data_IF_938370163961
#
_entry.id   IF_938370163961
#
_cell.length_a   1.000
_cell.length_b   1.000
_cell.length_c   1.000
_cell.angle_alpha   90.00
_cell.angle_beta   90.00
_cell.angle_gamma   90.00
#
_symmetry.space_group_name_H-M   'P 1'
#
loop_
_entity.id
_entity.type
_entity.pdbx_description
1 polymer ?
#
# COMPACT_ATOMS: atom_id res chain seq x y z
N UNK A 1 6.92 5.40 15.92
CA UNK A 1 7.70 6.14 15.08
C UNK A 1 6.77 6.58 14.07
N UNK A 2 6.31 8.58 14.51
CA UNK A 2 5.77 8.50 12.93
C UNK A 2 6.85 8.31 11.64
N UNK A 3 6.21 8.34 10.23
CA UNK A 3 7.13 7.96 8.80
C UNK A 3 8.07 8.77 8.84
N UNK A 4 9.20 8.68 8.32
CA UNK A 4 9.95 9.80 8.27
C UNK A 4 10.00 9.91 6.46
N UNK A 5 8.96 10.54 5.95
CA UNK A 5 8.82 10.46 4.39
C UNK A 5 10.48 11.25 3.59
N UNK A 6 11.18 11.66 4.47
CA UNK A 6 12.57 12.26 4.24
C UNK A 6 13.35 11.25 3.81
N UNK A 7 13.22 9.93 4.03
CA UNK A 7 13.99 8.78 3.94
C UNK A 7 13.49 7.80 3.16
N UNK A 8 12.41 7.44 2.35
CA UNK A 8 11.64 6.29 2.47
C UNK A 8 11.10 7.49 0.27
N UNK A 9 11.58 6.73 -0.12
CA UNK A 9 11.33 7.14 -1.63
C UNK A 9 9.75 6.21 -2.03
N UNK A 10 9.76 4.95 -1.58
CA UNK A 10 8.29 5.01 -1.64
C UNK A 10 7.39 5.46 -1.23
N UNK A 11 7.70 5.68 -0.34
CA UNK A 11 6.70 6.45 0.51
C UNK A 11 5.58 7.75 0.69
N UNK A 12 6.73 8.35 -0.61
CA UNK A 12 6.76 9.92 -1.15
C UNK A 12 5.73 9.79 -2.23
N UNK A 13 6.61 8.48 -3.20
CA UNK A 13 5.47 7.97 -4.14
C UNK A 13 4.33 7.98 -3.94
N UNK A 14 4.28 6.84 -2.75
CA UNK A 14 2.60 6.62 -2.58
C UNK A 14 1.81 7.47 -2.57
N UNK A 15 2.45 8.90 -1.50
CA UNK A 15 1.48 9.77 -1.46
C UNK A 15 1.32 10.58 -2.46
N UNK A 16 2.43 10.60 -3.69
CA UNK A 16 2.09 11.57 -4.83
C UNK A 16 1.26 10.94 -5.77
N UNK A 17 0.79 9.44 -5.31
CA UNK A 17 0.35 8.92 -6.38
C UNK A 17 -1.29 9.01 -5.80
N UNK A 18 -1.42 9.15 -5.26
CA UNK A 18 -2.92 9.28 -4.10
C UNK A 18 -3.82 10.28 -5.02
N UNK A 19 -4.23 9.78 -6.13
CA UNK A 19 -5.06 10.87 -7.17
C UNK A 19 -6.64 11.78 -6.03
N UNK A 20 -6.72 11.21 -4.79
CA UNK A 20 -7.95 11.93 -4.26
C UNK A 20 -7.25 13.13 -3.25
N UNK A 21 -6.05 12.26 -2.52
CA UNK A 21 -5.44 13.23 -1.58
C UNK A 21 -5.21 14.44 -1.93
N UNK A 22 -4.00 14.21 -2.92
CA UNK A 22 -3.31 15.34 -3.90
C UNK A 22 -4.55 16.78 -4.02
N UNK A 23 -5.09 17.01 -4.41
CA UNK A 23 -6.45 17.91 -4.53
C UNK A 23 -6.43 18.37 -3.24
N UNK A 24 -7.07 17.71 -2.28
CA UNK A 24 -7.14 18.38 -0.81
C UNK A 24 -6.17 18.77 -0.24
N UNK A 25 -4.14 18.18 -0.28
CA UNK A 25 -3.39 18.81 0.49
C UNK A 25 -3.09 19.85 -0.40
N UNK A 26 -3.68 20.32 -1.58
CA UNK A 26 -3.22 21.67 -2.42
C UNK A 26 -4.26 22.53 -2.06
N UNK A 27 -5.35 22.17 -1.41
CA UNK A 27 -6.40 23.28 -1.01
C UNK A 27 -5.87 23.49 0.06
N UNK A 28 -5.43 22.63 1.36
CA UNK A 28 -5.10 22.64 2.50
C UNK A 28 -3.89 23.53 2.81
N UNK A 29 -2.80 23.64 2.02
CA UNK A 29 -1.73 23.93 1.87
C UNK A 29 -1.80 25.57 1.90
N UNK A 30 -2.69 25.44 0.41
CA UNK A 30 -2.98 26.95 -0.15
C UNK A 30 -1.80 27.49 -0.61
N UNK A 31 -0.81 26.74 -1.68
CA UNK A 31 0.12 27.17 -2.10
C UNK A 31 -0.31 28.25 -3.10
N UNK A 32 0.22 29.01 -3.36
CA UNK A 32 0.43 30.49 -4.41
C UNK A 32 0.79 29.84 -5.69
N UNK A 33 -0.03 29.51 -6.95
CA UNK A 33 1.05 29.40 -7.89
C UNK A 33 1.04 29.79 -9.31
N UNK A 34 1.56 29.87 -9.91
CA UNK A 34 1.52 30.41 -11.55
C UNK A 34 0.99 29.75 -12.52
N UNK A 35 -0.02 29.97 -13.21
CA UNK A 35 -0.43 29.86 -14.51
C UNK A 35 0.25 29.57 -15.62
N UNK A 36 0.63 28.76 -16.03
CA UNK A 36 1.80 28.76 -17.12
C UNK A 36 1.25 27.60 -17.98
N UNK A 37 1.24 28.22 -19.47
CA UNK A 37 0.82 26.63 -20.39
C UNK A 37 0.08 25.95 -19.96
N UNK A 38 -1.17 26.35 -19.31
CA UNK A 38 -1.90 25.47 -18.83
C UNK A 38 -1.76 24.72 -17.78
N UNK A 39 -0.58 24.80 -16.53
CA UNK A 39 -0.43 24.05 -15.61
C UNK A 39 0.12 25.47 -14.45
N UNK A 40 -0.26 24.79 -13.54
CA UNK A 40 -0.21 25.21 -12.34
C UNK A 40 1.51 25.14 -12.04
N UNK A 41 2.42 26.17 -11.71
CA UNK A 41 3.82 26.19 -11.56
C UNK A 41 4.39 26.97 -10.47
N UNK A 42 5.22 26.63 -9.60
CA UNK A 42 6.09 27.74 -8.93
C UNK A 42 7.86 27.48 -9.23
N UNK A 43 8.64 28.76 -9.12
CA UNK A 43 9.76 28.90 -9.26
C UNK A 43 10.71 28.35 -8.54
N UNK A 44 11.70 28.36 -8.29
CA UNK A 44 12.45 27.72 -7.49
C UNK A 44 13.03 28.66 -6.21
N UNK A 45 12.44 29.94 -6.44
CA UNK A 45 12.11 31.15 -5.02
C UNK A 45 10.90 31.38 -4.36
N UNK A 46 9.70 30.64 -5.24
CA UNK A 46 8.47 30.78 -4.42
C UNK A 46 8.24 29.40 -3.41
N UNK A 47 9.47 28.40 -3.86
CA UNK A 47 9.56 27.40 -3.19
C UNK A 47 10.33 27.20 -1.84
N UNK A 48 11.21 28.06 -1.96
CA UNK A 48 12.49 28.90 -0.70
C UNK A 48 11.60 29.54 0.04
N UNK A 49 10.56 30.43 -0.47
CA UNK A 49 10.22 31.51 0.41
C UNK A 49 8.81 30.69 1.13
N UNK A 50 8.00 29.48 0.47
CA UNK A 50 7.27 28.83 0.70
C UNK A 50 7.77 27.72 2.20
N UNK A 51 8.74 27.35 1.85
CA UNK A 51 9.50 26.34 3.35
C UNK A 51 10.49 27.10 3.89
N UNK A 52 10.44 28.48 4.05
CA UNK A 52 11.57 28.99 4.66
C UNK A 52 12.46 28.65 4.65
N UNK A 53 13.37 28.66 3.85
CA UNK A 53 14.56 27.80 3.65
C UNK A 53 16.12 28.83 2.45
N UNK A 54 17.00 28.34 2.65
CA UNK A 54 17.94 29.04 2.10
C UNK A 54 17.91 28.44 0.57
N UNK A 55 18.05 29.44 -0.51
CA UNK A 55 17.96 28.98 -2.09
C UNK A 55 18.63 28.06 -1.95
N UNK A 56 20.27 28.12 -1.52
CA UNK A 56 21.17 26.97 -1.73
C UNK A 56 20.80 25.96 -1.14
N UNK A 57 19.96 25.49 -0.20
CA UNK A 57 19.55 24.00 0.42
C UNK A 57 18.44 23.31 -0.66
N UNK A 58 17.52 24.16 -1.03
CA UNK A 58 16.71 23.87 -2.48
C UNK A 58 17.67 22.98 -3.53
N UNK A 59 18.73 24.10 -3.72
CA UNK A 59 19.64 23.31 -4.59
C UNK A 59 20.38 22.52 -4.75
N UNK A 60 20.46 22.31 -3.14
CA UNK A 60 21.37 20.96 -3.04
C UNK A 60 20.73 19.77 -2.98
N UNK A 61 19.05 19.60 -2.34
CA UNK A 61 18.25 18.85 -2.14
C UNK A 61 17.91 18.27 -3.73
N UNK A 62 17.74 19.28 -4.80
CA UNK A 62 17.48 19.23 -6.39
C UNK A 62 18.48 18.33 -7.18
N UNK A 63 19.58 18.17 -6.59
CA UNK A 63 20.95 18.03 -7.48
C UNK A 63 20.78 16.71 -6.66
N UNK A 64 20.57 16.14 -5.46
CA UNK A 64 20.78 15.03 -5.04
C UNK A 64 19.53 14.14 -5.31
N UNK A 65 18.35 14.49 -5.74
CA UNK A 65 17.30 14.14 -6.01
C UNK A 65 16.52 14.06 -7.00
N UNK A 66 17.37 14.87 -8.40
CA UNK A 66 16.64 15.57 -10.08
C UNK A 66 16.11 14.50 -10.36
N UNK A 67 16.34 13.18 -9.95
CA UNK A 67 15.86 11.95 -11.23
C UNK A 67 14.41 11.78 -10.55
N UNK A 68 14.33 11.76 -9.11
CA UNK A 68 12.92 11.65 -8.54
C UNK A 68 11.90 12.80 -8.82
N UNK A 69 12.76 13.92 -8.67
CA UNK A 69 11.78 15.29 -8.43
C UNK A 69 11.38 15.64 -10.10
N UNK A 70 12.43 15.33 -11.21
CA UNK A 70 11.81 15.50 -12.80
C UNK A 70 10.73 14.52 -12.74
N UNK A 71 10.67 12.86 -11.71
CA UNK A 71 9.72 12.17 -12.43
C UNK A 71 8.40 12.62 -12.25
N UNK A 72 8.51 13.28 -10.84
CA UNK A 72 7.05 13.95 -9.83
C UNK A 72 6.92 15.29 -11.00
N UNK A 73 7.43 15.79 -11.62
CA UNK A 73 6.97 16.93 -12.34
C UNK A 73 8.00 18.47 -12.25
N UNK A 74 9.19 18.04 -11.88
CA UNK A 74 10.11 19.08 -11.92
C UNK A 74 10.38 18.83 -13.40
N UNK A 75 10.30 20.01 -14.01
CA UNK A 75 11.36 20.85 -15.97
C UNK A 75 11.97 21.94 -15.24
N UNK A 76 12.40 21.96 -16.50
CA UNK A 76 13.63 23.35 -16.94
C UNK A 76 13.17 23.63 -18.11
N UNK A 77 12.23 25.13 -17.71
CA UNK A 77 12.10 26.29 -18.95
C UNK A 77 13.15 26.49 -19.89
N UNK A 78 12.69 26.83 -21.14
CA UNK A 78 13.90 27.17 -22.01
C UNK A 78 13.57 27.74 -23.29
N UNK A 79 14.47 28.22 -23.88
CA UNK A 79 14.09 28.75 -25.36
C UNK A 79 13.00 29.76 -25.24
N UNK A 80 11.92 29.45 -26.17
CA UNK A 80 11.08 30.14 -26.46
C UNK A 80 9.98 30.65 -25.01
N UNK A 81 9.77 28.89 -24.66
CA UNK A 81 8.81 29.04 -23.24
C UNK A 81 9.65 30.00 -22.02
N UNK A 82 10.96 30.01 -21.89
CA UNK A 82 11.53 30.97 -21.33
C UNK A 82 11.33 32.25 -21.92
N UNK A 83 11.43 32.86 -22.58
CA UNK A 83 11.02 34.02 -23.37
C UNK A 83 9.25 34.39 -22.96
N UNK A 84 8.60 33.68 -23.46
CA UNK A 84 7.02 33.93 -22.71
C UNK A 84 6.76 34.06 -21.06
N UNK A 85 7.18 33.21 -20.41
CA UNK A 85 7.34 32.47 -18.82
C UNK A 85 7.68 33.97 -18.12
N UNK A 86 8.82 35.24 -18.97
CA UNK A 86 9.86 36.04 -18.48
C UNK A 86 8.93 37.43 -19.35
N UNK A 87 8.09 37.40 -19.79
CA UNK A 87 7.23 38.37 -20.54
C UNK A 87 6.30 38.66 -19.48
N UNK A 88 5.29 37.07 -19.08
CA UNK A 88 3.88 37.31 -18.43
C UNK A 88 4.36 37.60 -17.24
N UNK A 89 5.44 36.98 -16.34
CA UNK A 89 5.63 37.22 -15.02
C UNK A 89 6.84 38.19 -14.60
N UNK A 90 7.14 39.54 -15.54
CA UNK A 90 8.24 40.48 -15.36
C UNK A 90 8.21 40.84 -14.28
N UNK A 91 6.52 41.66 -13.80
CA UNK A 91 6.50 42.18 -12.32
C UNK A 91 6.07 41.52 -11.63
N UNK A 92 5.94 40.04 -11.30
CA UNK A 92 6.04 39.39 -10.29
C UNK A 92 7.30 38.62 -9.83
N UNK A 93 8.08 39.12 -10.89
CA UNK A 93 9.41 38.04 -10.60
C UNK A 93 10.89 38.70 -11.22
N UNK A 94 11.52 38.67 -10.52
CA UNK A 94 13.22 39.37 -11.21
C UNK A 94 14.01 38.14 -11.45
N UNK A 95 13.88 38.19 -13.16
CA UNK A 95 14.48 36.85 -13.74
C UNK A 95 16.19 37.52 -13.78
N UNK A 96 17.07 37.24 -13.24
CA UNK A 96 18.24 37.99 -13.39
C UNK A 96 19.05 37.74 -15.20
N UNK A 97 19.24 38.99 -15.65
CA UNK A 97 19.16 39.31 -17.00
C UNK A 97 20.23 38.08 -17.91
N UNK A 98 20.55 37.00 -16.94
CA UNK A 98 21.54 36.11 -17.97
C UNK A 98 20.97 34.71 -17.76
N UNK A 99 19.57 34.78 -17.47
CA UNK A 99 18.99 33.40 -16.95
C UNK A 99 18.70 33.37 -18.81
N UNK A 100 19.48 31.79 -18.73
CA UNK A 100 18.92 30.78 -19.92
C UNK A 100 18.03 29.79 -19.71
N UNK A 101 17.98 29.65 -18.67
CA UNK A 101 17.04 28.16 -18.36
C UNK A 101 16.56 28.75 -17.07
N UNK A 102 15.19 28.12 -16.64
CA UNK A 102 14.47 28.23 -15.36
C UNK A 102 13.89 26.61 -14.77
N UNK A 103 14.12 26.68 -13.61
CA UNK A 103 13.63 25.41 -12.98
C UNK A 103 11.98 25.79 -12.72
N UNK A 104 11.42 24.92 -13.02
CA UNK A 104 10.32 25.24 -12.61
C UNK A 104 9.41 23.77 -11.86
N UNK A 105 8.48 23.89 -11.08
CA UNK A 105 7.86 22.83 -10.07
C UNK A 105 6.52 22.89 -10.18
N UNK A 106 5.24 21.60 -10.41
CA UNK A 106 4.32 21.52 -10.89
C UNK A 106 4.01 21.04 -9.08
N UNK A 107 2.89 21.26 -8.83
CA UNK A 107 2.24 20.38 -7.00
C UNK A 107 2.82 19.65 -7.00
N UNK A 108 3.27 18.50 -7.94
CA UNK A 108 3.60 17.36 -7.30
C UNK A 108 5.13 16.93 -7.15
N UNK A 109 5.79 17.94 -7.97
CA UNK A 109 7.43 17.95 -7.81
C UNK A 109 7.40 19.11 -6.10
N UNK A 110 6.69 19.93 -6.08
CA UNK A 110 6.93 20.97 -4.99
C UNK A 110 6.34 20.18 -3.74
N UNK A 111 5.62 19.50 -3.53
CA UNK A 111 5.23 18.55 -2.50
C UNK A 111 6.56 17.56 -2.18
N UNK A 112 6.59 16.82 -3.46
CA UNK A 112 8.18 16.00 -3.45
C UNK A 112 9.46 16.79 -2.61
N UNK A 113 9.48 17.69 -2.88
CA UNK A 113 10.97 18.64 -2.38
C UNK A 113 10.78 19.23 -1.12
N UNK A 114 9.39 19.00 -0.57
CA UNK A 114 8.96 19.57 0.73
C UNK A 114 9.11 18.38 1.84
N UNK A 115 8.50 17.10 0.94
CA UNK A 115 8.97 15.38 2.11
C UNK A 115 10.74 15.22 2.15
N UNK A 116 11.25 15.72 1.45
CA UNK A 116 12.62 15.94 0.90
C UNK A 116 13.54 16.53 1.79
N UNK A 117 12.80 17.33 2.13
CA UNK A 117 13.60 19.01 2.74
C UNK A 117 13.93 18.13 4.85
N UNK A 118 15.05 18.17 4.85
CA UNK A 118 15.45 17.50 5.99
C UNK A 118 15.16 18.54 7.49
N UNK A 119 15.93 19.95 6.71
CA UNK A 119 16.07 21.36 7.83
C UNK A 119 14.68 22.22 8.25
N UNK A 120 13.55 22.31 7.52
CA UNK A 120 12.22 22.99 7.13
C UNK A 120 11.72 22.53 8.13
N UNK A 121 11.54 23.36 9.35
CA UNK A 121 10.65 22.96 10.39
C UNK A 121 8.88 23.32 9.55
N UNK A 122 8.62 24.26 8.74
CA UNK A 122 7.60 24.40 7.67
C UNK A 122 7.51 22.83 7.18
N UNK A 123 8.48 22.46 6.29
CA UNK A 123 8.47 21.25 5.68
C UNK A 123 8.21 19.61 6.32
N UNK A 124 8.62 19.87 7.54
CA UNK A 124 8.13 18.87 8.77
C UNK A 124 6.97 18.82 8.97
N UNK A 125 6.35 20.24 9.50
CA UNK A 125 4.71 20.62 9.47
C UNK A 125 4.06 19.83 8.45
N UNK A 126 4.23 20.37 7.14
CA UNK A 126 4.17 19.79 5.76
C UNK A 126 3.76 18.34 5.83
N UNK A 127 4.65 17.42 5.94
CA UNK A 127 4.91 16.14 5.85
C UNK A 127 4.25 15.93 6.73
N UNK A 128 4.02 16.41 8.24
CA UNK A 128 2.67 15.64 9.16
C UNK A 128 1.32 15.27 8.96
N UNK A 129 0.88 16.75 7.99
CA UNK A 129 0.18 17.34 7.65
C UNK A 129 -0.42 16.45 6.50
N UNK A 130 0.17 15.81 5.61
CA UNK A 130 0.15 15.48 4.62
C UNK A 130 -0.08 13.74 4.64
N UNK A 131 0.57 13.49 5.70
CA UNK A 131 0.55 12.30 6.13
C UNK A 131 -1.59 11.68 6.81
N UNK A 132 -1.43 12.91 7.77
CA UNK A 132 -3.38 13.00 8.40
C UNK A 132 -3.89 13.42 7.18
N UNK A 133 -3.95 13.82 6.01
CA UNK A 133 -4.88 14.12 4.83
C UNK A 133 -5.41 12.90 4.06
N UNK A 134 -3.54 12.10 4.10
CA UNK A 134 -3.91 10.90 3.28
C UNK A 134 -4.71 9.73 3.66
N UNK A 135 -4.54 9.73 5.42
CA UNK A 135 -4.77 8.77 6.22
C UNK A 135 -6.71 8.93 5.94
N UNK A 136 -6.92 10.19 6.50
CA UNK A 136 -8.49 10.69 6.75
C UNK A 136 -8.86 10.27 5.25
N UNK A 137 -8.44 10.91 3.73
CA UNK A 137 -9.03 10.69 2.67
C UNK A 137 -9.19 9.36 2.53
N UNK A 138 -8.02 8.19 2.63
CA UNK A 138 -8.17 6.68 2.84
C UNK A 138 -9.73 6.27 3.70
N UNK A 139 -9.66 6.63 4.39
CA UNK A 139 -10.55 6.59 5.25
C UNK A 139 -12.22 6.91 5.03
N UNK A 140 -12.27 7.97 4.96
CA UNK A 140 -13.71 8.11 4.04
C UNK A 140 -13.75 7.78 2.98
N UNK A 141 -12.78 7.36 1.86
CA UNK A 141 -13.10 6.79 0.80
C UNK A 141 -13.40 5.17 0.85
N UNK A 142 -13.16 4.90 2.00
CA UNK A 142 -13.05 3.44 2.43
C UNK A 142 -14.60 2.78 3.54
N UNK A 143 -15.69 4.34 3.53
CA UNK A 143 -16.23 4.12 4.58
C UNK A 143 -15.97 3.98 6.36
N UNK A 144 -15.18 4.35 6.50
CA UNK A 144 -14.28 4.35 7.84
C UNK A 144 -13.31 3.51 8.25
N UNK A 145 -12.89 3.16 7.21
CA UNK A 145 -11.98 2.02 7.52
C UNK A 145 -11.32 1.65 6.34
N UNK A 146 -10.02 1.54 6.34
CA UNK A 146 -8.96 0.79 5.07
C UNK A 146 -8.64 -1.11 5.43
N UNK A 147 -9.78 -1.32 6.70
CA UNK A 147 -9.69 -2.47 6.77
C UNK A 147 -10.50 -3.97 5.67
N UNK A 148 -11.33 -3.06 5.46
CA UNK A 148 -12.10 -4.04 4.23
C UNK A 148 -12.18 -3.67 2.81
N UNK A 149 -10.87 -3.43 2.22
CA UNK A 149 -10.62 -2.71 1.04
C UNK A 149 -11.22 -3.44 -0.19
N UNK A 150 -10.62 -4.70 -0.04
CA UNK A 150 -11.38 -5.57 -0.55
C UNK A 150 -12.68 -6.11 -0.96
N UNK A 151 -13.48 -5.67 -0.10
CA UNK A 151 -14.85 -5.82 -0.48
C UNK A 151 -15.52 -5.09 -1.90
N UNK A 152 -14.72 -4.15 -2.60
CA UNK A 152 -14.64 -3.19 -4.02
C UNK A 152 -13.94 -4.00 -4.68
N UNK A 153 -13.72 -5.06 -4.64
CA UNK A 153 -12.26 -5.83 -5.69
C UNK A 153 -13.62 -6.60 -6.51
N UNK A 154 -13.63 -6.71 -7.75
CA UNK A 154 -14.26 -7.47 -8.89
C UNK A 154 -14.03 -9.00 -8.40
N UNK A 155 -12.57 -9.28 -8.46
CA UNK A 155 -11.83 -10.39 -8.42
C UNK A 155 -12.15 -10.91 -6.22
N UNK A 156 -12.77 -10.38 -5.75
CA UNK A 156 -12.26 -10.92 -4.24
C UNK A 156 -13.90 -11.89 -4.41
N UNK A 157 -14.86 -11.61 -4.66
CA UNK A 157 -15.80 -12.57 -4.45
C UNK A 157 -15.35 -14.02 -4.87
N UNK A 158 -14.78 -14.68 -6.28
CA UNK A 158 -14.46 -15.18 -6.93
C UNK A 158 -13.27 -16.14 -5.95
N UNK A 159 -12.69 -15.04 -5.37
CA UNK A 159 -11.13 -15.54 -4.16
C UNK A 159 -12.05 -15.90 -3.29
N UNK A 160 -12.53 -15.45 -2.97
CA UNK A 160 -13.25 -15.83 -1.37
C UNK A 160 -14.42 -16.97 -1.77
N UNK A 161 -14.98 -17.55 -2.67
CA UNK A 161 -14.85 -18.74 -2.89
C UNK A 161 -13.95 -19.70 -2.98
N UNK A 162 -13.05 -19.86 -3.35
CA UNK A 162 -11.57 -20.66 -3.89
C UNK A 162 -11.16 -20.99 -2.24
N UNK A 163 -10.89 -19.69 -2.00
CA UNK A 163 -10.46 -19.39 -0.41
C UNK A 163 -11.07 -20.51 0.33
N UNK A 164 -12.28 -20.53 0.60
CA UNK A 164 -13.92 -21.54 1.41
C UNK A 164 -13.60 -22.84 1.33
N UNK A 165 -13.11 -23.04 -0.24
CA UNK A 165 -13.04 -24.44 -0.54
C UNK A 165 -11.76 -24.99 0.19
N UNK A 166 -10.89 -24.62 -0.59
CA UNK A 166 -8.75 -24.78 0.19
C UNK A 166 -8.77 -24.36 1.03
N UNK A 167 -9.43 -23.70 2.48
CA UNK A 167 -9.31 -23.94 3.51
C UNK A 167 -10.19 -24.79 4.00
N UNK A 168 -10.88 -25.91 3.64
CA UNK A 168 -11.73 -27.15 3.93
C UNK A 168 -10.61 -27.70 3.55
N UNK A 169 -10.39 -28.06 2.66
CA UNK A 169 -9.34 -28.67 2.25
C UNK A 169 -8.31 -29.25 3.60
N UNK A 170 -7.52 -28.02 3.59
CA UNK A 170 -6.53 -27.53 4.68
C UNK A 170 -6.92 -27.62 6.26
N UNK A 171 -7.98 -27.47 6.55
CA UNK A 171 -8.76 -27.98 7.90
C UNK A 171 -8.92 -29.52 7.91
N UNK A 172 -9.75 -30.27 6.94
CA UNK A 172 -9.77 -31.90 6.88
C UNK A 172 -8.43 -32.39 6.87
N UNK A 173 -7.19 -31.66 6.31
CA UNK A 173 -5.72 -32.14 6.87
C UNK A 173 -5.10 -32.37 7.83
N UNK A 174 -5.27 -31.39 8.22
CA UNK A 174 -5.07 -31.07 9.95
C UNK A 174 -5.77 -31.99 10.74
N UNK A 175 -7.23 -31.93 10.60
CA UNK A 175 -7.88 -32.81 11.46
C UNK A 175 -7.91 -34.59 11.19
N UNK A 176 -7.58 -35.18 10.59
CA UNK A 176 -7.53 -36.53 9.74
C UNK A 176 -5.92 -37.08 9.91
N UNK A 177 -4.59 -36.04 9.62
CA UNK A 177 -3.57 -36.41 10.01
C UNK A 177 -2.28 -35.36 10.58
N UNK A 178 -3.08 -34.37 11.62
CA UNK A 178 -1.80 -34.13 12.74
C UNK A 178 -2.26 -34.10 13.88
N UNK A 179 -1.68 -34.37 15.15
CA UNK A 179 -1.88 -34.77 16.33
C UNK A 179 -1.73 -33.82 17.17
N UNK A 180 -2.84 -33.89 17.94
CA UNK A 180 -2.80 -32.65 19.08
C UNK A 180 -4.42 -31.75 19.40
N UNK A 181 -4.11 -31.14 20.28
CA UNK A 181 -5.38 -30.49 21.14
C UNK A 181 -6.20 -29.87 20.22
N UNK A 182 -7.51 -30.20 19.87
CA UNK A 182 -8.15 -30.18 18.59
C UNK A 182 -8.54 -28.35 18.31
N UNK A 183 -8.25 -27.63 19.42
CA UNK A 183 -8.60 -26.39 19.15
C UNK A 183 -7.43 -25.68 18.64
N UNK A 184 -6.40 -25.98 19.70
CA UNK A 184 -4.93 -25.23 19.68
C UNK A 184 -3.95 -25.55 18.35
N UNK A 185 -4.06 -26.90 17.72
CA UNK A 185 -3.70 -27.22 16.40
C UNK A 185 -3.91 -26.38 15.15
N UNK A 186 -4.86 -26.16 15.15
CA UNK A 186 -5.38 -25.19 14.22
C UNK A 186 -5.09 -23.89 14.21
N UNK A 187 -5.11 -23.21 14.85
CA UNK A 187 -4.47 -21.90 15.23
C UNK A 187 -2.96 -21.59 15.00
N UNK A 188 -2.33 -22.48 15.91
CA UNK A 188 -0.95 -23.00 15.99
C UNK A 188 -0.73 -23.12 14.33
N UNK A 189 -0.97 -24.20 13.73
CA UNK A 189 -0.68 -24.45 11.75
C UNK A 189 -1.13 -23.10 11.05
N UNK A 190 -2.23 -22.48 11.40
CA UNK A 190 -2.76 -21.28 10.55
C UNK A 190 -1.60 -20.32 10.98
N UNK A 191 -1.16 -19.86 11.94
CA UNK A 191 -0.35 -18.93 12.48
C UNK A 191 1.20 -19.11 11.63
N UNK A 192 1.70 -20.16 11.21
CA UNK A 192 2.84 -20.99 11.04
C UNK A 192 2.37 -20.37 9.27
N UNK A 193 1.66 -20.61 8.48
CA UNK A 193 0.50 -20.22 7.12
C UNK A 193 1.23 -18.90 6.98
N UNK A 194 0.75 -18.34 8.19
CA UNK A 194 0.52 -16.20 8.33
C UNK A 194 1.83 -16.26 8.48
N UNK A 195 2.87 -16.73 9.12
CA UNK A 195 4.32 -16.36 9.36
C UNK A 195 5.06 -16.84 8.06
N UNK A 196 4.76 -18.17 7.19
CA UNK A 196 5.20 -18.29 5.50
C UNK A 196 5.25 -17.09 4.69
N UNK A 197 3.80 -16.72 4.76
CA UNK A 197 3.49 -15.28 3.89
C UNK A 197 3.75 -14.38 4.44
N UNK A 198 3.67 -13.82 5.29
CA UNK A 198 3.43 -12.27 5.89
C UNK A 198 4.66 -12.33 6.48
N UNK A 199 5.60 -13.31 7.52
CA UNK A 199 6.67 -13.02 8.38
C UNK A 199 5.55 -12.74 9.48
N UNK A 200 4.15 -12.81 10.23
CA UNK A 200 3.73 -12.28 11.18
C UNK A 200 2.74 -13.94 11.56
N UNK A 201 2.42 -13.53 12.34
CA UNK A 201 1.07 -14.29 13.26
C UNK A 201 -0.19 -13.59 12.82
N UNK A 202 -1.27 -14.11 12.97
CA UNK A 202 -2.66 -13.91 12.50
C UNK A 202 -2.89 -12.94 13.36
N UNK A 203 -2.39 -13.52 14.55
CA UNK A 203 -2.76 -12.38 16.16
C UNK A 203 -2.16 -10.72 16.28
N UNK A 204 -0.75 -10.66 15.70
CA UNK A 204 -0.03 -10.03 15.21
C UNK A 204 -0.83 -8.92 13.98
N UNK A 205 -0.95 -9.65 13.04
CA UNK A 205 -1.76 -9.13 11.90
C UNK A 205 -2.64 -8.34 12.61
N UNK A 206 -3.34 -8.75 13.08
CA UNK A 206 -5.11 -8.25 13.23
C UNK A 206 -4.59 -6.81 14.23
N UNK A 207 -3.90 -6.80 15.17
CA UNK A 207 -2.90 -5.59 16.23
C UNK A 207 -2.81 -4.76 15.21
N UNK A 208 -1.90 -4.68 13.90
CA UNK A 208 -1.24 -3.86 12.85
C UNK A 208 -2.82 -3.06 12.11
N UNK A 209 -4.17 -3.97 12.02
CA UNK A 209 -5.51 -3.53 11.27
C UNK A 209 -6.03 -3.21 12.52
N UNK A 210 -5.97 -2.99 13.75
CA UNK A 210 -6.44 -2.94 14.77
C UNK A 210 -8.07 -3.69 14.18
N UNK A 211 -7.91 -4.96 14.10
CA UNK A 211 -9.11 -5.61 14.14
C UNK A 211 -9.57 -6.33 15.41
N UNK A 212 -10.48 -6.20 16.29
CA UNK A 212 -11.53 -6.86 16.71
C UNK A 212 -10.59 -8.33 16.68
N UNK A 213 -10.64 -9.37 18.41
CA UNK A 213 -10.56 -10.76 17.98
C UNK A 213 -11.49 -11.35 17.11
N UNK A 214 -12.99 -11.14 17.40
CA UNK A 214 -14.34 -11.59 16.34
C UNK A 214 -14.07 -11.47 14.73
N UNK A 215 -13.00 -10.52 14.44
CA UNK A 215 -12.85 -9.71 12.98
C UNK A 215 -12.11 -10.92 12.00
N UNK A 216 -12.63 -11.63 10.76
CA UNK A 216 -12.03 -12.14 9.99
C UNK A 216 -10.44 -11.61 9.20
N UNK A 217 -9.47 -11.84 9.55
CA UNK A 217 -8.23 -11.02 8.67
C UNK A 217 -8.39 -11.70 7.33
N UNK A 218 -8.84 -12.80 6.76
CA UNK A 218 -8.76 -12.78 4.70
C UNK A 218 -9.30 -11.93 4.65
N UNK A 219 -10.95 -11.71 5.26
CA UNK A 219 -11.86 -10.25 4.87
C UNK A 219 -10.61 -9.13 4.19
N UNK A 220 -9.77 -8.73 4.69
CA UNK A 220 -9.13 -7.25 4.70
C UNK A 220 -7.46 -7.92 3.70
N UNK A 221 -7.66 -8.93 2.99
CA UNK A 221 -6.49 -9.14 2.08
C UNK A 221 -6.87 -8.89 0.65
N UNK A 222 -6.22 -8.25 -0.24
CA UNK A 222 -6.71 -8.27 -1.91
C UNK A 222 -6.99 -9.83 -2.16
N UNK A 223 -7.52 -9.79 -3.14
CA UNK A 223 -8.01 -10.83 -3.94
C UNK A 223 -6.51 -11.85 -4.44
N UNK A 224 -6.03 -10.85 -5.34
CA UNK A 224 -4.56 -11.97 -5.19
C UNK A 224 -3.53 -12.49 -3.65
N UNK A 225 -3.76 -11.97 -2.90
CA UNK A 225 -3.11 -12.43 -1.82
C UNK A 225 -3.97 -13.31 -0.73
N UNK A 226 -5.26 -13.19 -0.97
CA UNK A 226 -6.05 -14.41 -0.63
C UNK A 226 -6.10 -15.35 -1.63
N UNK A 227 -5.92 -15.45 -3.02
CA UNK A 227 -5.48 -16.73 -3.79
C UNK A 227 -4.49 -17.08 -3.49
N UNK A 228 -3.20 -16.41 -3.33
CA UNK A 228 -1.41 -16.92 -2.79
C UNK A 228 -2.20 -17.72 -1.35
N UNK A 229 -2.88 -17.06 -0.08
CA UNK A 229 -2.92 -17.72 1.14
C UNK A 229 -3.42 -18.99 0.47
N UNK A 230 -4.73 -19.07 0.18
CA UNK A 230 -5.13 -20.17 -0.27
C UNK A 230 -4.87 -21.38 -1.35
N UNK A 231 -4.11 -20.83 -2.07
CA UNK A 231 -3.20 -22.02 -3.12
C UNK A 231 -2.08 -22.78 -2.34
N UNK A 232 -1.01 -21.56 -1.19
CA UNK A 232 -0.02 -22.23 -0.09
C UNK A 232 -1.02 -23.29 0.88
N UNK A 233 -2.16 -22.47 1.50
CA UNK A 233 -2.56 -23.88 2.46
C UNK A 233 -3.45 -24.98 1.68
N UNK A 234 -3.49 -25.14 0.47
CA UNK A 234 -4.45 -25.82 -0.25
C UNK A 234 -2.75 -27.01 -0.71
N UNK A 235 -2.07 -26.44 -1.39
CA UNK A 235 -0.11 -26.97 -0.99
C UNK A 235 -0.06 -27.90 0.06
N UNK A 236 0.13 -26.93 0.81
CA UNK A 236 0.24 -27.53 2.81
C UNK A 236 -0.75 -28.75 2.88
N UNK A 237 -1.87 -28.48 2.46
CA UNK A 237 -2.86 -29.92 2.87
C UNK A 237 -2.53 -31.11 1.81
N UNK A 238 -2.08 -30.73 0.67
CA UNK A 238 -1.77 -32.48 0.07
C UNK A 238 -0.23 -32.87 0.63
N UNK A 239 0.61 -31.99 0.82
CA UNK A 239 1.55 -32.92 1.65
C UNK A 239 1.83 -33.25 2.86
N UNK A 240 0.75 -32.48 4.04
CA UNK A 240 0.13 -32.96 5.02
C UNK A 240 -0.56 -34.76 4.58
N UNK A 241 -1.27 -34.53 3.93
CA UNK A 241 -1.88 -35.42 3.74
C UNK A 241 -1.45 -36.93 3.06
N UNK A 242 -0.62 -36.50 2.11
CA UNK A 242 0.61 -37.38 1.12
C UNK A 242 1.45 -38.42 2.47
N UNK A 243 2.35 -37.31 3.38
CA UNK A 243 2.82 -37.35 4.58
C UNK A 243 1.84 -38.47 5.31
N UNK A 244 0.88 -38.17 6.12
CA UNK A 244 0.33 -38.36 7.19
C UNK A 244 0.07 -40.03 6.40
N UNK A 245 -0.58 -39.70 5.38
CA UNK A 245 -0.79 -41.69 4.70
C UNK A 245 0.08 -42.41 4.77
N UNK A 246 1.47 -41.96 4.88
CA UNK A 246 2.65 -43.11 4.75
C UNK A 246 3.25 -43.26 5.80
N UNK A 247 3.18 -42.05 6.90
CA UNK A 247 3.70 -42.07 8.43
C UNK A 247 2.79 -42.05 9.19
N UNK A 248 1.43 -41.89 9.47
CA UNK A 248 0.24 -42.01 10.64
C UNK A 248 0.72 -40.53 10.64
N UNK A 249 0.00 -39.91 11.98
CA UNK A 249 -0.66 -38.89 12.56
C UNK A 249 0.90 -37.95 12.64
N UNK A 250 0.56 -37.24 11.66
CA UNK A 250 2.28 -35.91 12.39
C UNK A 250 2.43 -35.04 14.03
N UNK A 251 3.12 -35.03 13.62
CA UNK A 251 3.78 -33.55 14.82
C UNK A 251 3.74 -32.31 14.58
N UNK A 252 3.54 -31.77 15.20
CA UNK A 252 3.48 -29.89 15.03
C UNK A 252 4.36 -29.57 14.34
N UNK A 253 6.32 -30.12 14.62
CA UNK A 253 6.94 -29.88 14.11
C UNK A 253 7.16 -30.62 12.94
N UNK A 254 6.93 -31.20 12.47
CA UNK A 254 6.58 -32.19 11.06
C UNK A 254 6.08 -31.24 10.04
N UNK A 255 4.88 -30.34 10.22
CA UNK A 255 3.97 -29.62 9.61
C UNK A 255 4.71 -28.49 9.58
N UNK A 256 5.45 -27.77 10.51
CA UNK A 256 6.06 -26.94 10.45
C UNK A 256 7.60 -27.39 9.20
N UNK A 257 7.32 -28.25 8.99
CA UNK A 257 8.86 -28.32 8.47
C UNK A 257 8.23 -28.91 6.76
N UNK A 258 7.17 -29.25 6.78
CA UNK A 258 6.41 -29.01 5.26
C UNK A 258 6.11 -27.64 4.64
N UNK A 259 5.52 -26.94 6.11
CA UNK A 259 5.08 -25.53 5.75
C UNK A 259 6.29 -24.87 5.11
N UNK A 260 7.04 -25.18 5.83
CA UNK A 260 8.38 -24.18 5.83
C UNK A 260 9.23 -24.53 4.51
N UNK A 261 9.41 -26.00 3.86
CA UNK A 261 9.52 -26.13 2.97
C UNK A 261 9.10 -26.17 1.35
N UNK A 262 7.81 -26.03 1.51
CA UNK A 262 6.52 -25.42 1.03
C UNK A 262 6.80 -24.36 0.38
N UNK A 263 7.17 -23.29 1.75
CA UNK A 263 7.41 -21.78 1.10
C UNK A 263 8.58 -20.86 0.43
N UNK A 264 9.76 -21.93 1.30
CA UNK A 264 10.75 -21.88 -0.13
C UNK A 264 10.96 -22.89 -1.37
N UNK A 265 9.99 -23.24 -1.61
CA UNK A 265 9.61 -24.12 -3.07
C UNK A 265 9.85 -23.11 -4.22
N UNK A 266 10.38 -23.26 -5.36
CA UNK A 266 10.56 -22.46 -6.58
C UNK A 266 9.47 -22.10 -6.66
N UNK A 267 8.46 -22.65 -6.79
CA UNK A 267 6.93 -22.25 -7.32
C UNK A 267 6.32 -21.10 -6.82
N UNK A 268 6.90 -21.14 -5.49
CA UNK A 268 5.86 -20.44 -4.05
C UNK A 268 6.58 -19.09 -3.71
N UNK A 269 7.65 -19.16 -3.98
CA UNK A 269 8.86 -18.62 -3.40
C UNK A 269 8.18 -17.04 -3.96
N UNK A 270 8.02 -16.54 -5.57
CA UNK A 270 7.74 -15.74 -5.92
C UNK A 270 6.13 -15.08 -5.64
N UNK A 271 5.37 -16.04 -5.78
CA UNK A 271 3.95 -15.87 -5.12
C UNK A 271 3.73 -14.94 -3.92
N UNK A 272 4.57 -15.67 -2.92
CA UNK A 272 4.75 -15.00 -1.70
C UNK A 272 5.22 -14.03 -1.54
N UNK A 273 6.22 -13.46 -2.11
CA UNK A 273 6.69 -12.51 -2.58
C UNK A 273 6.17 -11.45 -2.98
N UNK A 274 5.62 -11.26 -4.11
CA UNK A 274 4.52 -10.66 -4.66
C UNK A 274 2.85 -10.35 -3.60
N UNK A 275 2.78 -11.10 -2.78
CA UNK A 275 1.69 -11.23 -1.61
C UNK A 275 1.94 -10.21 -0.81
N UNK A 276 3.62 -10.63 -0.31
CA UNK A 276 4.27 -9.74 0.65
C UNK A 276 4.10 -7.76 -0.09
N UNK A 277 4.53 -8.23 -0.84
CA UNK A 277 4.35 -6.37 -1.52
C UNK A 277 3.65 -6.02 -1.60
N UNK A 278 2.64 -6.63 -2.20
CA UNK A 278 1.24 -5.87 -2.34
C UNK A 278 -0.04 -5.50 -0.80
N UNK A 279 0.76 -6.66 -0.07
CA UNK A 279 0.27 -6.42 1.42
C UNK A 279 1.15 -5.31 2.29
N UNK A 280 2.49 -5.58 2.02
CA UNK A 280 3.15 -4.18 2.65
C UNK A 280 3.43 -3.00 2.08
N UNK A 281 2.44 -2.81 0.52
CA UNK A 281 2.37 -1.46 -0.04
C UNK A 281 0.87 -0.24 0.53
N UNK A 282 -0.15 -1.65 0.74
CA UNK A 282 -1.10 -1.46 1.28
C UNK A 282 -1.04 -0.91 3.05
N UNK A 283 -0.23 -1.34 3.63
CA UNK A 283 -0.43 -1.28 4.96
C UNK A 283 0.73 -0.65 5.34
N UNK A 284 1.43 0.19 4.80
CA UNK A 284 2.00 0.82 4.80
C UNK A 284 2.21 2.19 6.21
N UNK A 285 1.28 3.18 6.20
CA UNK A 285 0.90 3.62 7.60
C UNK A 285 0.85 2.91 8.66
N UNK A 286 0.86 1.17 8.41
CA UNK A 286 0.48 0.81 9.82
C UNK A 286 1.42 0.21 10.31
N UNK A 287 2.49 -0.65 9.16
CA UNK A 287 3.49 -1.69 9.40
C UNK A 287 4.96 -0.91 9.83
N UNK A 288 4.75 -0.09 9.54
CA UNK A 288 6.63 0.71 10.36
C UNK A 288 6.79 0.81 11.47
N UNK A 289 5.45 1.25 12.25
CA UNK A 289 5.34 0.99 13.36
C UNK A 289 5.43 0.08 14.47
N UNK A 290 5.61 -1.18 13.41
CA UNK A 290 5.70 -2.94 14.32
C UNK A 290 6.64 -3.15 14.31
N UNK A 291 6.92 -3.29 12.61
CA UNK A 291 8.27 -4.29 12.28
C UNK A 291 8.98 -4.07 11.63
N UNK A 292 9.98 -3.14 11.23
CA UNK A 292 11.21 -3.07 10.61
C UNK A 292 11.63 -3.54 9.46
N UNK A 293 11.35 -5.31 9.18
CA UNK A 293 11.85 -6.29 8.97
C UNK A 293 10.56 -5.92 7.52
N UNK A 294 10.12 -5.50 7.15
CA UNK A 294 9.40 -5.52 5.52
C UNK A 294 9.80 -4.30 4.56
N UNK A 295 10.27 -3.31 5.15
CA UNK A 295 11.05 -2.44 4.56
C UNK A 295 11.58 -3.00 2.90
N UNK A 296 12.14 -4.09 2.87
CA UNK A 296 12.83 -4.73 1.55
C UNK A 296 11.65 -5.19 0.84
N UNK A 297 10.38 -4.97 1.29
CA UNK A 297 9.11 -5.55 0.08
C UNK A 297 8.22 -4.18 -0.14
N UNK A 298 8.81 -3.30 -0.29
CA UNK A 298 7.77 -2.23 -0.10
C UNK A 298 8.00 -1.76 -1.67
N UNK A 299 6.67 -1.17 -2.36
CA UNK A 299 7.22 -0.49 -3.55
C UNK A 299 6.08 0.22 -3.39
N UNK A 300 6.38 1.45 -4.47
CA UNK A 300 5.68 2.17 -4.63
C UNK A 300 3.78 1.78 -5.19
N UNK A 301 2.88 2.04 -5.02
CA UNK A 301 1.74 1.98 -5.42
C UNK A 301 1.56 2.78 -6.91
N UNK A 302 0.72 2.48 -7.95
CA UNK A 302 0.53 3.11 -8.78
C UNK A 302 -0.65 3.80 -9.09
N UNK A 303 -0.73 5.35 -9.79
CA UNK A 303 -2.56 6.10 -9.87
C UNK A 303 -3.50 4.98 -9.77
N UNK A 304 -3.44 3.52 -10.77
CA UNK A 304 -4.53 2.82 -11.12
C UNK A 304 -4.76 1.73 -10.28
N UNK A 305 -3.45 1.21 -9.21
CA UNK A 305 -3.79 0.33 -8.31
C UNK A 305 -4.61 1.16 -7.21
N UNK A 306 -3.92 2.50 -6.97
CA UNK A 306 -4.68 3.31 -6.22
C UNK A 306 -6.21 3.81 -5.98
N UNK A 307 -6.59 3.95 -7.34
CA UNK A 307 -7.69 4.55 -7.81
C UNK A 307 -9.11 2.86 -7.57
N UNK A 308 -8.30 1.18 -8.02
CA UNK A 308 -8.71 0.61 -7.16
C UNK A 308 -9.44 0.01 -5.90
N UNK A 309 -7.52 0.86 -5.05
CA UNK A 309 -7.89 0.76 -3.46
C UNK A 309 -9.05 1.31 -3.04
N UNK A 310 -9.55 2.84 -3.64
CA UNK A 310 -10.29 3.32 -3.28
C UNK A 310 -11.80 2.84 -3.15
N UNK A 311 -11.61 2.19 -4.35
CA UNK A 311 -12.84 1.60 -5.04
C UNK A 311 -13.42 2.72 -6.19
N UNK A 312 -12.54 3.88 -6.72
CA UNK A 312 -13.10 4.60 -7.75
C UNK A 312 -13.13 3.85 -9.46
N UNK A 313 -12.71 2.82 -9.17
CA UNK A 313 -12.67 1.91 -10.65
C UNK A 313 -13.34 0.73 -10.44
N UNK A 314 -14.19 0.39 -8.86
CA UNK A 314 -14.77 -0.92 -8.63
C UNK A 314 -15.91 -0.70 -8.88
N UNK A 315 -16.28 -2.39 -9.17
CA UNK A 315 -18.17 -2.63 -9.92
C UNK A 315 -18.52 -2.18 -8.85
N UNK A 316 -19.94 -1.77 -8.66
CA UNK A 316 -21.14 -2.05 -7.65
C UNK A 316 -20.82 -3.74 -7.29
N UNK A 317 -20.37 -3.60 -5.85
CA UNK A 317 -20.62 -4.92 -5.05
C UNK A 317 -21.91 -5.18 -4.38
N UNK A 318 -22.74 -3.92 -4.45
CA UNK A 318 -23.99 -4.52 -3.70
C UNK A 318 -25.18 -5.32 -5.19
N UNK A 319 -24.59 -4.56 -6.13
CA UNK A 319 -24.68 -5.66 -7.75
C UNK A 319 -24.35 -6.96 -7.75
N UNK A 320 -23.04 -7.23 -7.81
CA UNK A 320 -22.82 -8.48 -7.77
C UNK A 320 -22.81 -9.32 -6.75
N UNK A 321 -23.10 -8.81 -5.95
CA UNK A 321 -24.14 -9.89 -4.59
C UNK A 321 -25.39 -9.63 -5.20
N UNK A 322 -26.35 -9.08 -5.23
CA UNK A 322 -27.39 -9.39 -5.87
C UNK A 322 -27.61 -10.57 -7.03
N UNK A 323 -26.63 -10.68 -7.60
CA UNK A 323 -26.61 -11.97 -8.70
C UNK A 323 -27.13 -13.40 -8.15
N UNK A 324 -27.80 -13.79 -9.24
CA UNK A 324 -28.66 -15.27 -7.92
C UNK A 324 -27.53 -16.31 -7.74
N UNK A 325 -26.64 -16.24 -8.50
CA UNK A 325 -25.15 -17.49 -8.74
C UNK A 325 -24.22 -17.16 -7.67
N UNK A 326 -24.73 -15.81 -6.73
CA UNK A 326 -23.72 -15.36 -5.30
C UNK A 326 -24.62 -15.42 -4.37
N UNK A 327 -26.02 -15.38 -4.51
CA UNK A 327 -26.68 -15.87 -3.44
C UNK A 327 -26.46 -17.12 -2.12
N UNK A 328 -25.73 -18.06 -2.99
CA UNK A 328 -25.11 -19.00 -1.98
C UNK A 328 -24.15 -18.56 -1.38
N UNK A 329 -23.02 -18.60 -2.13
CA UNK A 329 -22.04 -17.88 -1.27
C UNK A 329 -22.39 -16.62 -0.18
N UNK A 330 -22.85 -16.12 -0.41
CA UNK A 330 -24.04 -14.95 0.61
C UNK A 330 -24.27 -15.45 1.68
N UNK A 331 -24.22 -16.64 1.85
CA UNK A 331 -25.20 -17.76 2.86
C UNK A 331 -24.08 -17.93 3.45
N UNK A 332 -23.09 -18.62 2.55
CA UNK A 332 -21.91 -19.21 3.39
C UNK A 332 -21.42 -18.01 4.08
N UNK A 333 -20.82 -16.87 3.33
CA UNK A 333 -19.83 -15.95 4.07
C UNK A 333 -20.66 -15.22 5.30
N UNK A 334 -21.60 -15.14 5.34
CA UNK A 334 -22.96 -14.47 6.06
C UNK A 334 -22.71 -15.41 8.04
N UNK A 335 -22.74 -17.29 7.50
CA UNK A 335 -22.58 -17.93 8.32
C UNK A 335 -21.55 -17.96 9.51
N UNK A 336 -20.45 -17.81 8.43
CA UNK A 336 -19.21 -17.45 9.05
C UNK A 336 -19.06 -16.26 10.19
N UNK A 337 -19.97 -15.32 10.24
CA UNK A 337 -20.16 -14.13 11.13
C UNK A 337 -21.07 -14.13 12.44
N UNK A 338 -21.61 -15.60 12.42
CA UNK A 338 -22.32 -15.99 13.34
C UNK A 338 -21.40 -16.68 14.32
N UNK A 339 -20.53 -17.33 14.14
CA UNK A 339 -19.16 -18.26 14.53
C UNK A 339 -18.44 -17.54 14.85
#
# INVERSE_FOLDING_TARGET
>A
MAKDLTTSAIDRQNVLNNTVALPRIQKELGVRALEFEGRYVLTKQMVTDYYDVDIRTVEICLSANEDELRHNGYFLCRGNSLKEFKLRFAHEIDFGSKTTQLGLFDFRSFLNLGMLLTTSEKAKYVRARILDIVIATINEKTGGGTKYINRRDVDYLPAAIQEENYRKNFTDAIKNYVDGHKTYKYAQITDMVYKAVFREKAKEYKKLLDLSAKDNLRRTLYAEVLKAVSSFENGAAFEIKKKGEESGLLTVDEVESIITGLAQHPLMEPIIYDARQKMASRDLAFRDVFHGNIAEYLKAVTPEEFDKFIGNKSLDFDAIMALPENQEVLKILKQAEDE
#
